data_IF_301474919852
#
_entry.id   IF_301474919852
#
_cell.length_a   1.000
_cell.length_b   1.000
_cell.length_c   1.000
_cell.angle_alpha   90.00
_cell.angle_beta   90.00
_cell.angle_gamma   90.00
#
_symmetry.space_group_name_H-M   'P 1'
#
loop_
_entity.id
_entity.type
_entity.pdbx_description
1 polymer ?
#
# COMPACT_ATOMS: atom_id res chain seq x y z
N UNK A 1 -17.48 -5.59 -10.25
CA UNK A 1 -15.86 -4.89 -10.06
C UNK A 1 -15.05 -6.34 -9.72
N UNK A 2 -14.83 -7.10 -8.67
CA UNK A 2 -13.69 -8.08 -8.39
C UNK A 2 -13.43 -8.76 -10.00
N UNK A 3 -14.20 -9.43 -10.79
CA UNK A 3 -13.67 -9.89 -11.51
C UNK A 3 -12.93 -8.88 -12.62
N UNK A 4 -13.49 -7.82 -12.90
CA UNK A 4 -13.05 -6.62 -13.58
C UNK A 4 -11.31 -6.65 -13.10
N UNK A 5 -10.80 -6.74 -11.54
CA UNK A 5 -9.87 -6.46 -11.03
C UNK A 5 -8.79 -7.64 -11.34
N UNK A 6 -9.28 -9.02 -10.90
CA UNK A 6 -8.92 -10.40 -11.42
C UNK A 6 -8.87 -10.55 -13.32
N UNK A 7 -9.79 -10.50 -14.25
CA UNK A 7 -9.36 -9.97 -15.67
C UNK A 7 -8.50 -9.40 -16.24
N UNK A 8 -8.31 -8.00 -15.23
CA UNK A 8 -7.72 -7.29 -15.75
C UNK A 8 -6.23 -7.47 -15.73
N UNK A 9 -6.29 -8.09 -14.36
CA UNK A 9 -4.39 -8.58 -14.25
C UNK A 9 -3.80 -10.12 -15.24
N UNK A 10 -4.81 -10.37 -15.16
CA UNK A 10 -4.62 -11.59 -15.91
C UNK A 10 -4.14 -11.23 -17.52
N UNK A 11 -5.02 -10.64 -18.19
CA UNK A 11 -4.26 -9.34 -19.11
C UNK A 11 -3.40 -8.56 -19.16
N UNK A 12 -2.99 -8.01 -18.20
CA UNK A 12 -1.85 -7.09 -17.90
C UNK A 12 -0.36 -8.01 -17.98
N UNK A 13 -0.75 -8.75 -17.02
CA UNK A 13 0.52 -9.62 -16.21
C UNK A 13 0.93 -10.93 -17.26
N UNK A 14 -0.37 -11.08 -17.60
CA UNK A 14 -0.19 -12.94 -18.10
C UNK A 14 0.73 -14.01 -17.13
N UNK A 15 -0.19 -13.95 -15.95
CA UNK A 15 0.36 -15.06 -14.85
C UNK A 15 -0.13 -16.13 -15.65
N UNK A 16 1.31 -17.29 -15.23
CA UNK A 16 1.72 -18.34 -15.17
C UNK A 16 1.04 -19.25 -14.08
N UNK A 17 0.74 -18.74 -13.03
CA UNK A 17 0.13 -19.39 -11.63
C UNK A 17 -1.26 -19.88 -11.83
N UNK A 18 -1.40 -21.03 -11.55
CA UNK A 18 -2.91 -21.05 -10.92
C UNK A 18 -3.70 -20.78 -9.99
N UNK A 19 -2.96 -20.13 -8.65
CA UNK A 19 -3.22 -19.43 -7.53
C UNK A 19 -1.99 -17.96 -7.55
N UNK A 20 -2.79 -17.24 -7.79
CA UNK A 20 -2.34 -15.77 -7.16
C UNK A 20 -3.26 -14.87 -6.30
N UNK A 21 -2.90 -13.62 -6.02
CA UNK A 21 -3.70 -12.89 -5.25
C UNK A 21 -3.38 -11.62 -6.00
N UNK A 22 -4.67 -10.70 -6.41
CA UNK A 22 -4.05 -9.66 -6.96
C UNK A 22 -4.74 -8.02 -6.37
N UNK A 23 -3.81 -7.60 -5.97
CA UNK A 23 -4.07 -5.79 -4.94
C UNK A 23 -4.43 -4.81 -5.53
N UNK A 24 -5.59 -4.62 -6.06
CA UNK A 24 -5.88 -3.23 -6.28
C UNK A 24 -6.06 -2.21 -5.72
N UNK A 25 -5.47 -1.12 -6.34
CA UNK A 25 -5.04 0.27 -5.26
C UNK A 25 -5.73 1.68 -5.67
N UNK A 26 -6.81 1.93 -6.05
CA UNK A 26 -7.35 2.48 -6.37
C UNK A 26 -7.26 3.91 -5.09
N UNK A 27 -9.06 4.09 -5.34
CA UNK A 27 -9.55 5.20 -3.97
C UNK A 27 -9.46 4.85 -2.76
N UNK A 28 -9.88 3.55 -2.95
CA UNK A 28 -9.36 2.78 -1.20
C UNK A 28 -8.71 1.45 -1.83
N UNK A 29 -8.70 0.09 -1.43
CA UNK A 29 -7.79 -1.09 -1.78
C UNK A 29 -8.93 -2.50 -1.94
N UNK A 30 -8.49 -3.11 -2.48
CA UNK A 30 -9.12 -4.68 -2.54
C UNK A 30 -8.19 -5.41 -2.99
N UNK A 31 -7.87 -6.66 -2.34
CA UNK A 31 -7.57 -8.01 -2.76
C UNK A 31 -8.80 -8.97 -2.69
N UNK A 32 -8.45 -9.60 -4.10
CA UNK A 32 -8.56 -11.07 -4.82
C UNK A 32 -7.82 -11.71 -4.98
N UNK A 33 -8.27 -13.19 -4.76
CA UNK A 33 -7.65 -14.58 -5.29
C UNK A 33 -8.41 -14.67 -6.36
N UNK A 34 -7.37 -15.16 -7.78
CA UNK A 34 -7.56 -16.10 -8.44
C UNK A 34 -6.85 -17.68 -7.90
N UNK A 35 -8.05 -18.89 -7.96
CA UNK A 35 -7.42 -20.02 -7.63
C UNK A 35 -8.24 -20.87 -9.08
N UNK A 36 -7.52 -21.45 -10.40
CA UNK A 36 -7.73 -22.77 -10.59
C UNK A 36 -9.16 -22.12 -11.29
N UNK A 37 -9.73 -20.60 -11.73
CA UNK A 37 -10.87 -19.98 -12.33
C UNK A 37 -11.42 -19.65 -11.50
N UNK A 38 -11.65 -19.90 -10.24
CA UNK A 38 -12.59 -19.22 -9.42
C UNK A 38 -11.81 -17.90 -8.75
N UNK A 39 -12.48 -17.04 -8.95
CA UNK A 39 -12.18 -15.61 -8.33
C UNK A 39 -12.67 -15.49 -6.84
N UNK A 40 -12.35 -14.80 -5.83
CA UNK A 40 -12.43 -14.69 -4.73
C UNK A 40 -12.11 -13.29 -4.27
N UNK A 41 -13.87 -12.60 -3.48
CA UNK A 41 -13.15 -11.16 -2.95
C UNK A 41 -12.31 -11.66 -1.67
N UNK A 42 -10.75 -11.05 -1.44
CA UNK A 42 -10.18 -11.86 -0.35
C UNK A 42 -9.83 -10.49 0.84
N UNK A 43 -10.75 -9.54 0.81
CA UNK A 43 -10.95 -8.35 1.51
C UNK A 43 -10.02 -7.11 1.37
N UNK A 44 -9.56 -6.02 1.51
CA UNK A 44 -9.74 -4.56 1.32
C UNK A 44 -9.75 -3.84 2.43
N UNK A 45 -9.59 -2.73 1.74
CA UNK A 45 -9.75 -1.26 3.19
C UNK A 45 -10.53 -0.40 2.85
N UNK A 46 -11.15 0.73 3.41
CA UNK A 46 -11.67 2.42 2.60
C UNK A 46 -10.62 2.97 2.49
N UNK A 47 -9.11 2.36 2.51
CA UNK A 47 -8.12 3.29 2.64
C UNK A 47 -7.34 3.02 1.30
N UNK A 48 -6.55 3.63 0.71
CA UNK A 48 -5.93 4.07 -0.48
C UNK A 48 -5.77 5.68 -1.39
N UNK A 49 -5.42 5.93 -2.37
CA UNK A 49 -5.35 7.21 -3.24
C UNK A 49 -6.15 8.00 -2.61
N UNK A 50 -7.81 7.67 -3.02
CA UNK A 50 -8.66 8.65 -2.28
C UNK A 50 -8.62 8.95 -0.98
N UNK A 51 -7.71 8.55 0.23
CA UNK A 51 -7.55 8.57 2.06
C UNK A 51 -6.22 9.49 1.64
N UNK A 52 -5.26 9.18 1.18
CA UNK A 52 -4.35 10.16 0.73
C UNK A 52 -4.53 11.43 0.06
N UNK A 53 -5.20 11.54 -1.08
CA UNK A 53 -5.73 13.10 -1.41
C UNK A 53 -6.83 13.32 -0.10
N UNK A 54 -7.75 13.03 0.47
CA UNK A 54 -8.14 13.58 1.05
C UNK A 54 -7.95 14.36 2.31
N UNK A 55 -6.89 13.38 3.14
CA UNK A 55 -5.99 13.40 4.19
C UNK A 55 -5.06 14.69 3.90
N UNK A 56 -4.24 14.60 2.54
CA UNK A 56 -3.23 15.72 2.63
C UNK A 56 -4.03 17.44 2.19
N UNK A 57 -4.93 17.18 1.59
CA UNK A 57 -5.87 18.60 1.37
C UNK A 57 -6.20 19.50 2.73
N UNK A 58 -6.82 18.13 3.33
CA UNK A 58 -7.04 18.84 4.84
C UNK A 58 -6.18 18.97 5.32
N UNK A 59 -5.02 18.45 5.86
CA UNK A 59 -3.80 18.72 6.72
C UNK A 59 -2.72 19.30 5.94
N UNK A 60 -2.35 19.49 4.84
CA UNK A 60 -1.04 20.25 3.91
C UNK A 60 -1.97 21.01 3.30
N UNK A 61 -3.14 20.91 2.56
CA UNK A 61 -3.80 21.93 1.66
C UNK A 61 -3.54 21.69 0.41
N UNK A 62 -3.00 20.35 0.03
CA UNK A 62 -2.96 19.72 -1.50
C UNK A 62 -3.39 18.70 -1.91
N UNK A 63 -3.51 18.36 -3.22
CA UNK A 63 -4.58 17.63 -3.71
C UNK A 63 -3.89 16.64 -4.74
N UNK A 64 -2.95 17.19 -5.68
CA UNK A 64 -2.15 16.56 -6.73
C UNK A 64 -1.53 15.56 -6.60
N UNK A 65 -1.86 14.03 -6.93
CA UNK A 65 -0.76 13.76 -6.44
C UNK A 65 0.60 13.40 -6.77
N UNK A 66 1.19 13.93 -7.74
CA UNK A 66 2.01 14.49 -8.27
C UNK A 66 2.85 15.15 -7.07
N UNK A 67 2.23 16.39 -6.32
CA UNK A 67 2.62 17.18 -5.30
C UNK A 67 3.28 16.41 -4.22
N UNK A 68 1.81 15.54 -3.87
CA UNK A 68 2.21 14.62 -2.76
C UNK A 68 2.97 13.33 -2.73
N UNK A 69 3.31 13.12 -3.72
CA UNK A 69 4.70 12.36 -4.24
C UNK A 69 5.89 13.05 -3.82
N UNK A 70 5.65 13.75 -4.65
CA UNK A 70 7.16 14.64 -4.39
C UNK A 70 7.70 15.49 -2.89
N UNK A 71 6.65 15.81 -2.55
CA UNK A 71 6.93 15.92 -0.70
C UNK A 71 7.04 14.89 -0.21
N UNK A 72 6.22 14.20 -0.43
CA UNK A 72 6.49 12.91 0.43
C UNK A 72 7.50 11.81 0.59
N UNK A 73 8.37 11.99 -0.49
CA UNK A 73 9.64 11.53 -0.88
C UNK A 73 10.95 12.14 -0.55
N UNK A 74 10.49 13.68 0.11
CA UNK A 74 11.44 14.77 0.59
C UNK A 74 11.25 14.37 1.95
N UNK A 75 10.05 13.65 3.07
CA UNK A 75 9.68 13.95 4.23
C UNK A 75 10.11 12.37 4.53
N UNK A 76 10.15 12.92 6.30
CA UNK A 76 10.76 12.27 7.67
C UNK A 76 9.51 11.47 8.38
N UNK A 77 8.77 10.79 7.74
CA UNK A 77 7.82 10.07 8.70
C UNK A 77 8.03 10.31 10.85
N UNK A 78 9.42 10.03 10.70
CA UNK A 78 9.96 9.60 12.31
C UNK A 78 9.51 11.18 12.58
N UNK A 79 9.35 12.01 12.28
CA UNK A 79 9.31 13.45 12.49
C UNK A 79 7.24 13.73 13.36
N UNK A 80 6.86 12.68 12.77
CA UNK A 80 5.13 12.52 12.71
C UNK A 80 4.60 11.20 13.81
N UNK A 81 5.29 10.28 13.18
CA UNK A 81 5.24 9.03 14.19
C UNK A 81 5.95 8.93 15.61
N UNK A 82 5.25 8.32 16.36
CA UNK A 82 5.87 7.64 17.07
C UNK A 82 6.57 6.50 16.71
N UNK A 83 7.78 5.81 17.18
CA UNK A 83 8.61 4.23 16.66
C UNK A 83 8.39 3.75 17.70
N UNK A 84 8.54 2.58 17.01
CA UNK A 84 9.21 1.13 18.27
C UNK A 84 10.18 1.80 19.42
N UNK A 85 11.34 2.31 18.73
CA UNK A 85 12.29 2.90 19.08
C UNK A 85 11.95 3.68 20.27
N UNK A 86 10.80 4.61 19.93
CA UNK A 86 10.88 5.36 20.82
C UNK A 86 9.57 5.48 21.98
N UNK A 87 9.27 3.85 22.23
CA UNK A 87 8.27 3.56 23.15
C UNK A 87 8.46 2.44 23.71
N UNK A 88 9.57 1.34 23.30
CA UNK A 88 10.07 0.01 23.54
C UNK A 88 11.09 0.49 23.78
N UNK A 89 12.00 -0.32 24.69
CA UNK A 89 13.38 -0.61 25.26
C UNK A 89 13.61 -2.30 24.74
N UNK A 90 13.94 -2.86 23.25
CA UNK A 90 14.10 -3.57 22.45
C UNK A 90 13.64 -4.05 21.46
N UNK A 91 14.35 -5.41 21.10
CA UNK A 91 13.62 -5.46 19.66
C UNK A 91 12.13 -6.30 19.61
N UNK A 92 10.67 -6.44 19.06
CA UNK A 92 9.61 -7.04 18.97
C UNK A 92 9.97 -7.80 17.85
N UNK A 93 10.28 -9.04 18.10
CA UNK A 93 10.85 -9.95 16.99
C UNK A 93 11.43 -9.66 15.69
N UNK A 94 10.51 -9.67 14.34
CA UNK A 94 11.61 -9.08 13.31
C UNK A 94 11.19 -7.49 12.68
N UNK A 95 10.61 -6.68 13.77
CA UNK A 95 10.23 -5.74 13.31
C UNK A 95 11.38 -4.22 13.37
N UNK A 96 11.64 -3.36 12.86
CA UNK A 96 12.97 -2.72 12.72
C UNK A 96 12.35 -2.13 13.51
N UNK A 97 13.32 -1.24 14.38
CA UNK A 97 13.31 -0.18 15.59
C UNK A 97 12.39 0.89 14.70
N UNK A 98 12.62 1.62 13.32
CA UNK A 98 12.32 2.23 12.59
C UNK A 98 10.65 1.96 12.30
N UNK A 99 9.94 1.22 12.77
CA UNK A 99 8.51 0.43 12.78
C UNK A 99 7.55 1.95 13.35
N UNK A 100 6.80 2.13 12.60
CA UNK A 100 6.03 3.01 13.58
C UNK A 100 5.21 2.50 14.23
N UNK A 101 4.88 2.25 15.77
CA UNK A 101 4.04 2.30 16.94
C UNK A 101 3.12 2.74 16.90
N UNK A 102 2.84 4.23 16.85
CA UNK A 102 1.55 4.98 16.66
C UNK A 102 1.81 5.97 15.35
N UNK A 103 1.00 6.05 14.53
CA UNK A 103 1.03 6.76 13.09
C UNK A 103 0.49 7.67 13.83
N UNK A 104 1.28 9.21 13.45
CA UNK A 104 1.09 10.71 13.80
C UNK A 104 0.78 10.80 15.31
N UNK A 105 1.48 9.97 15.97
CA UNK A 105 1.38 10.08 17.44
C UNK A 105 2.51 10.75 18.23
N UNK A 106 3.78 11.11 17.40
CA UNK A 106 4.81 12.21 18.22
C UNK A 106 4.36 13.83 17.01
N UNK A 107 3.37 14.37 18.10
CA UNK A 107 2.96 15.52 17.60
C UNK A 107 3.86 16.69 18.55
N UNK A 108 4.98 16.80 17.94
CA UNK A 108 5.51 18.03 18.01
C UNK A 108 5.57 18.82 16.71
N UNK A 109 4.41 19.78 16.55
CA UNK A 109 4.22 20.70 15.20
C UNK A 109 5.21 21.58 14.66
N UNK A 110 5.74 22.01 16.17
CA UNK A 110 7.08 23.00 15.97
C UNK A 110 8.03 22.02 14.80
N UNK A 111 8.48 20.93 15.14
CA UNK A 111 9.25 20.45 13.72
C UNK A 111 9.03 19.62 12.48
N UNK A 112 7.94 19.61 12.83
CA UNK A 112 7.09 19.18 11.45
C UNK A 112 6.89 19.88 10.14
N UNK A 113 7.45 19.46 9.21
CA UNK A 113 6.67 20.78 7.84
C UNK A 113 5.91 19.66 6.73
N UNK A 114 5.45 20.13 5.86
CA UNK A 114 4.70 19.82 5.19
C UNK A 114 5.05 18.09 4.29
N UNK A 115 6.16 18.35 3.92
CA UNK A 115 6.99 16.85 3.33
C UNK A 115 6.99 15.81 4.63
N UNK A 116 6.75 16.21 5.58
CA UNK A 116 7.25 15.21 7.07
C UNK A 116 5.49 14.48 7.07
N UNK A 117 4.72 15.66 7.02
CA UNK A 117 2.99 15.55 6.89
C UNK A 117 2.57 14.79 5.71
N UNK A 118 3.06 14.47 4.64
CA UNK A 118 2.74 14.39 3.11
C UNK A 118 3.27 12.57 3.98
N UNK A 119 4.50 12.57 4.06
CA UNK A 119 5.48 10.85 4.42
C UNK A 119 4.71 10.37 5.57
N UNK A 120 3.87 11.07 6.31
CA UNK A 120 3.27 10.41 7.58
C UNK A 120 1.97 10.03 6.64
N UNK A 121 1.46 10.60 6.12
CA UNK A 121 -0.01 10.28 5.65
C UNK A 121 0.09 8.82 5.16
N UNK A 122 1.11 8.95 3.96
CA UNK A 122 1.36 8.04 2.86
C UNK A 122 1.77 6.88 3.77
N UNK A 123 2.43 7.02 4.68
CA UNK A 123 3.45 5.94 5.39
C UNK A 123 1.80 5.06 6.54
N UNK A 124 0.97 5.92 7.28
CA UNK A 124 -0.04 5.46 7.87
C UNK A 124 -1.41 4.56 6.62
N UNK A 125 -1.71 5.01 5.71
CA UNK A 125 -2.51 4.81 4.46
C UNK A 125 -1.75 3.67 4.17
N UNK A 126 -0.46 3.07 3.84
CA UNK A 126 0.50 1.89 3.16
C UNK A 126 0.53 1.05 4.20
N UNK A 127 1.23 1.30 5.95
CA UNK A 127 1.16 0.38 6.65
C UNK A 127 -0.50 -0.46 6.49
N UNK A 128 -1.52 0.46 6.99
CA UNK A 128 -2.98 -0.73 7.13
C UNK A 128 -3.32 -1.49 5.77
N UNK A 129 -2.87 -0.97 4.22
CA UNK A 129 -2.71 -1.78 3.11
C UNK A 129 -2.17 -3.00 3.16
N UNK A 130 -0.50 -2.78 3.41
CA UNK A 130 -0.17 -3.54 3.43
C UNK A 130 -0.42 -4.81 4.63
N UNK A 131 -0.82 -4.26 5.62
CA UNK A 131 -0.84 -5.55 6.75
C UNK A 131 -2.29 -6.19 6.38
N UNK A 132 -3.06 -5.65 6.06
CA UNK A 132 -3.98 -6.71 5.58
C UNK A 132 -3.70 -7.49 4.16
N UNK A 133 -3.16 -6.94 3.34
CA UNK A 133 -2.69 -7.86 2.31
C UNK A 133 -1.91 -9.06 2.17
N UNK A 134 -0.64 -8.74 3.25
CA UNK A 134 0.40 -9.60 3.69
C UNK A 134 -0.56 -10.47 4.54
N UNK A 135 -1.61 -10.21 5.49
CA UNK A 135 -2.41 -11.10 6.30
C UNK A 135 -3.61 -12.22 5.40
N UNK A 136 -4.27 -12.05 4.48
CA UNK A 136 -4.93 -12.16 3.49
C UNK A 136 -3.96 -13.32 2.78
N UNK A 137 -2.28 -13.04 2.05
CA UNK A 137 -1.70 -13.63 1.43
C UNK A 137 -0.86 -14.77 2.40
N UNK A 138 -1.05 -14.71 4.15
CA UNK A 138 -0.45 -15.66 4.50
C UNK A 138 -1.68 -16.65 4.98
N UNK A 139 -2.52 -16.13 4.92
CA UNK A 139 -3.90 -17.13 5.49
C UNK A 139 -4.35 -18.22 4.16
N UNK A 140 -3.99 -17.39 2.64
CA UNK A 140 -4.38 -18.40 2.21
C UNK A 140 -3.03 -19.05 1.42
N UNK A 141 -2.01 -18.90 1.64
CA UNK A 141 -0.62 -19.44 1.16
C UNK A 141 -0.59 -18.83 -0.55
N UNK A 142 -0.55 -17.50 0.17
CA UNK A 142 -0.36 -16.95 -1.86
C UNK A 142 1.40 -16.50 -2.11
N UNK A 143 1.44 -17.12 -2.87
CA UNK A 143 3.20 -16.96 -3.22
C UNK A 143 3.34 -16.06 -4.57
N UNK A 144 2.14 -15.33 -4.82
CA UNK A 144 2.33 -14.19 -5.84
C UNK A 144 1.14 -13.34 -6.09
N UNK A 145 1.88 -11.74 -6.07
CA UNK A 145 1.05 -11.03 -6.03
C UNK A 145 1.35 -9.94 -6.73
N UNK A 146 -0.25 -9.79 -7.53
CA UNK A 146 -0.06 -8.66 -8.57
C UNK A 146 -0.37 -6.99 -8.13
N UNK A 147 -0.08 -6.15 -8.23
CA UNK A 147 -0.44 -4.77 -7.92
C UNK A 147 -0.64 -4.17 -9.14
N UNK A 148 -2.74 -3.49 -9.24
CA UNK A 148 -2.64 -2.64 -9.86
C UNK A 148 -3.24 -1.63 -9.71
N UNK A 149 -4.05 -0.45 -10.28
CA UNK A 149 -3.97 0.78 -9.86
C UNK A 149 -3.37 1.79 -10.08
N UNK A 150 -3.96 2.97 -9.51
CA UNK A 150 -2.83 4.26 -9.47
C UNK A 150 -1.73 4.10 -8.52
N UNK A 151 -2.15 4.12 -6.98
CA UNK A 151 -2.03 4.38 -5.90
C UNK A 151 -0.45 3.47 -5.46
N UNK A 152 -0.29 2.54 -6.02
CA UNK A 152 1.32 2.70 -6.16
C UNK A 152 2.35 3.33 -6.82
N UNK A 153 1.85 4.44 -7.77
CA UNK A 153 2.56 5.36 -8.24
C UNK A 153 3.19 6.21 -6.78
N UNK A 154 2.85 6.38 -6.13
CA UNK A 154 3.54 6.86 -5.04
C UNK A 154 4.95 6.39 -4.60
N UNK A 155 5.80 6.46 -4.77
CA UNK A 155 7.29 5.83 -4.59
C UNK A 155 7.40 5.40 -3.32
N UNK A 156 6.80 6.30 -1.84
CA UNK A 156 7.11 6.15 -0.77
C UNK A 156 6.03 4.38 -0.11
N UNK A 157 4.98 4.61 -0.70
CA UNK A 157 4.13 3.34 -1.11
C UNK A 157 4.39 1.98 -1.67
N UNK A 158 4.98 2.51 -2.69
CA UNK A 158 5.49 1.11 -3.40
C UNK A 158 6.54 0.42 -2.93
N UNK A 159 7.58 1.37 -2.63
CA UNK A 159 8.56 0.61 -1.62
C UNK A 159 8.38 -0.38 -0.56
N UNK A 160 7.61 1.12 0.43
CA UNK A 160 7.19 0.20 1.48
C UNK A 160 5.90 -1.57 1.02
N UNK A 161 5.03 -1.50 0.08
CA UNK A 161 5.01 -2.58 -0.27
C UNK A 161 6.01 -3.68 -0.91
N UNK A 162 7.14 -3.55 -1.34
CA UNK A 162 8.12 -4.29 -1.48
C UNK A 162 9.24 -4.82 -0.69
N UNK A 163 9.59 -3.74 0.34
CA UNK A 163 10.02 -4.27 1.29
C UNK A 163 9.08 -5.09 2.36
N UNK A 164 7.62 -4.62 2.33
CA UNK A 164 6.63 -5.59 3.35
C UNK A 164 6.35 -6.72 2.96
N UNK A 165 6.41 -7.21 1.70
CA UNK A 165 5.89 -8.51 1.10
C UNK A 165 7.31 -9.45 1.27
N UNK A 166 8.84 -8.79 1.03
CA UNK A 166 9.93 -9.62 1.24
C UNK A 166 9.86 -10.40 2.88
N UNK A 167 8.97 -9.87 3.65
CA UNK A 167 9.10 -10.19 5.51
C UNK A 167 8.49 -11.77 5.27
N UNK A 168 7.76 -11.98 4.04
CA UNK A 168 6.98 -13.34 3.79
C UNK A 168 7.23 -14.32 2.50
N UNK A 169 8.48 -13.95 2.34
CA UNK A 169 9.27 -14.08 0.83
C UNK A 169 8.30 -14.04 -0.57
N UNK A 170 7.53 -12.42 -0.62
CA UNK A 170 6.78 -12.78 -1.94
C UNK A 170 7.37 -11.50 -2.13
N UNK A 171 7.24 -11.32 -3.52
CA UNK A 171 7.78 -10.02 -4.26
C UNK A 171 6.24 -9.80 -5.06
N UNK A 172 6.40 -8.23 -4.71
CA UNK A 172 4.91 -7.93 -5.67
C UNK A 172 5.22 -7.78 -7.04
N UNK A 173 4.11 -7.93 -7.55
CA UNK A 173 4.73 -7.42 -9.53
C UNK A 173 3.79 -6.04 -9.84
N UNK A 174 4.10 -5.12 -10.55
CA UNK A 174 4.01 -3.85 -10.95
C UNK A 174 4.23 -4.21 -12.46
N UNK A 175 3.24 -3.33 -12.95
CA UNK A 175 3.45 -3.68 -14.22
C UNK A 175 3.50 -1.60 -14.71
N UNK A 176 4.01 -1.40 -15.70
CA UNK A 176 3.28 -0.07 -16.39
C UNK A 176 1.98 0.65 -16.61
N UNK A 177 1.45 -0.09 -17.26
CA UNK A 177 0.73 0.05 -17.29
C UNK A 177 -0.80 -0.78 -16.16
N UNK A 178 -0.51 -0.91 -15.42
CA UNK A 178 -1.49 -1.74 -14.18
C UNK A 178 -2.62 -0.91 -13.60
N UNK A 179 -2.34 0.76 -13.71
CA UNK A 179 -3.35 1.65 -14.14
C UNK A 179 -4.03 1.43 -14.24
N UNK A 180 -4.56 0.93 -15.88
CA UNK A 180 -6.07 0.39 -16.81
C UNK A 180 -5.80 -0.71 -16.76
N UNK A 181 -5.74 -1.59 -16.04
CA UNK A 181 -6.09 -3.11 -15.34
C UNK A 181 -7.34 -3.21 -15.46
N UNK A 182 -7.99 -2.59 -14.55
CA UNK A 182 -9.06 -2.40 -14.28
C UNK A 182 -10.37 -2.28 -15.66
N UNK A 183 -9.50 -1.54 -16.47
CA UNK A 183 -10.86 -0.98 -17.47
C UNK A 183 -10.59 -2.21 -18.64
N UNK A 184 -9.13 -3.01 -19.14
CA UNK A 184 -9.17 -4.27 -19.51
C UNK A 184 -9.85 -4.75 -19.60
N UNK A 185 -10.14 -5.38 -18.11
CA UNK A 185 -10.67 -6.48 -17.36
C UNK A 185 -12.35 -6.58 -17.42
N UNK A 186 -12.63 -5.14 -18.18
CA UNK A 186 -14.38 -5.24 -17.87
C UNK A 186 -14.78 -5.17 -20.10
N UNK A 187 -13.83 -5.98 -20.45
CA UNK A 187 -14.06 -6.15 -21.95
C UNK A 187 -14.25 -7.59 -21.72
#
# INVERSE_FOLDING_TARGET
EVDAIVKGAINTFHPKEERFMVMSLGSGSACAIFNEGDILHAGGTGLGGGTIRGLSKLIIGEDDPKIINSLSSKGKKEKVDLLLKDVISGPIGNLPESASAVNFGKIDYSDCNKEDLAAGIISMVGQTILKTAITIASINDIKKVYVIGRSYKYDLLREMLIDGFRVINIEPLFHENGEYAICVGTI
#
